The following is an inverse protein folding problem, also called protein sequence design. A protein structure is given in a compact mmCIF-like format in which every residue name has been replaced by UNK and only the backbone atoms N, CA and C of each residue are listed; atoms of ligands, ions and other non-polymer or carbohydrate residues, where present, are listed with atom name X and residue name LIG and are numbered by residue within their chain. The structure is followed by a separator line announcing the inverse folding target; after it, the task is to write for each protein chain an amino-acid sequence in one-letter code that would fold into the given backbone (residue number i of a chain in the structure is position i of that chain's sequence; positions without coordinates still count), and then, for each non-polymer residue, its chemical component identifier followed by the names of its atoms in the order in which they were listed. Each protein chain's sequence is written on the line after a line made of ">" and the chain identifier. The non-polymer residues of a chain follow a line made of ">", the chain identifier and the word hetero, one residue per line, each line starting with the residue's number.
data_IF_242457894134
#
_entry.id   IF_242457894134
#
_cell.length_a   1.000
_cell.length_b   1.000
_cell.length_c   1.000
_cell.angle_alpha   90.00
_cell.angle_beta   90.00
_cell.angle_gamma   90.00
#
_symmetry.space_group_name_H-M   'P 1'
#
loop_
_entity.id
_entity.type
_entity.pdbx_description
1 polymer ?
#
# COMPACT_ATOMS: atom_id res chain seq x y z
N UNK A 1 18.05 1.83 -10.94
CA UNK A 1 18.44 3.04 -9.85
C UNK A 1 17.69 3.17 -8.81
N UNK A 2 17.69 2.90 -7.54
CA UNK A 2 16.88 3.62 -6.64
C UNK A 2 16.28 5.30 -7.15
N UNK A 3 14.79 5.64 -7.07
CA UNK A 3 14.42 6.77 -7.41
C UNK A 3 14.45 7.61 -6.18
N UNK A 4 15.08 7.50 -5.05
CA UNK A 4 15.41 7.93 -3.49
C UNK A 4 16.90 7.91 -2.98
N UNK A 5 17.60 8.72 -2.46
CA UNK A 5 18.46 8.59 -1.91
C UNK A 5 18.59 7.75 -0.68
N UNK A 6 17.91 7.20 0.09
CA UNK A 6 17.88 6.76 1.19
C UNK A 6 15.86 6.07 1.49
N UNK A 7 16.66 4.96 1.72
CA UNK A 7 15.05 3.72 1.77
C UNK A 7 14.12 4.42 3.09
N UNK A 8 14.67 4.74 4.01
CA UNK A 8 13.83 5.59 5.42
C UNK A 8 12.49 6.86 4.75
N UNK A 9 13.35 7.11 3.78
CA UNK A 9 12.68 8.36 3.20
C UNK A 9 11.11 8.03 2.95
N UNK A 10 11.28 6.59 1.46
CA UNK A 10 10.23 6.42 1.30
C UNK A 10 9.13 6.05 2.83
N UNK A 11 10.03 5.17 3.44
CA UNK A 11 9.31 4.35 4.73
C UNK A 11 8.28 5.58 5.28
N UNK A 12 9.01 6.45 5.40
CA UNK A 12 8.36 7.87 6.35
C UNK A 12 7.07 8.60 5.51
N UNK A 13 7.15 8.56 4.44
CA UNK A 13 6.16 9.53 3.17
C UNK A 13 5.35 8.17 3.55
N UNK A 14 5.36 6.54 2.74
CA UNK A 14 4.35 5.50 3.12
C UNK A 14 3.64 5.68 4.54
N UNK A 15 4.31 5.90 5.66
CA UNK A 15 3.61 5.93 6.93
C UNK A 15 2.31 7.09 7.28
N UNK A 16 3.24 7.95 6.71
CA UNK A 16 2.20 9.64 6.74
C UNK A 16 0.67 9.01 5.94
N UNK A 17 1.41 8.13 4.51
CA UNK A 17 -0.16 7.88 4.21
C UNK A 17 -1.29 7.39 4.98
N UNK A 18 -0.51 6.33 5.36
CA UNK A 18 -1.33 5.14 6.20
C UNK A 18 -1.81 6.16 7.45
N UNK A 19 -1.13 7.33 7.60
CA UNK A 19 -1.77 8.19 9.22
C UNK A 19 -3.05 9.10 8.50
N UNK A 20 -2.57 9.19 7.33
CA UNK A 20 -3.91 10.18 6.64
C UNK A 20 -5.21 9.24 5.96
N UNK A 21 -4.99 8.05 5.67
CA UNK A 21 -6.26 7.05 4.95
C UNK A 21 -6.67 6.98 6.51
N UNK A 22 -6.26 6.00 7.56
CA UNK A 22 -6.74 5.64 8.39
C UNK A 22 -7.12 6.40 10.12
N UNK A 23 -6.42 7.50 9.93
CA UNK A 23 -6.72 8.92 11.27
C UNK A 23 -7.49 10.11 10.63
N UNK A 24 -7.40 10.45 9.51
CA UNK A 24 -8.02 11.36 9.11
C UNK A 24 -9.35 11.30 8.66
N UNK A 25 -9.20 10.11 6.85
CA UNK A 25 -10.54 9.90 6.38
C UNK A 25 -11.35 8.79 7.08
N UNK A 26 -11.09 7.58 7.73
CA UNK A 26 -11.67 6.62 8.20
C UNK A 26 -12.22 6.99 9.54
N UNK A 27 -11.89 8.11 10.12
CA UNK A 27 -12.42 8.46 11.40
C UNK A 27 -13.15 9.62 10.90
N UNK A 28 -12.94 10.26 9.99
CA UNK A 28 -13.82 11.37 9.05
C UNK A 28 -15.08 10.81 9.01
N UNK A 29 -15.06 9.91 8.18
CA UNK A 29 -16.53 8.64 7.68
C UNK A 29 -17.23 8.32 8.50
N UNK A 30 -16.60 7.74 9.93
CA UNK A 30 -17.26 7.41 10.96
C UNK A 30 -17.87 8.61 11.55
N UNK A 31 -17.52 9.26 11.82
CA UNK A 31 -18.04 10.53 12.50
C UNK A 31 -19.39 11.09 11.43
N UNK A 32 -19.00 11.05 10.24
CA UNK A 32 -20.01 11.64 9.39
C UNK A 32 -21.55 10.13 9.61
N UNK A 33 -20.78 8.78 9.44
CA UNK A 33 -22.00 8.01 9.89
C UNK A 33 -22.56 8.19 11.67
N UNK A 34 -21.89 8.24 12.18
CA UNK A 34 -21.99 8.35 13.58
C UNK A 34 -23.19 9.68 13.83
N UNK A 35 -23.40 11.07 13.21
CA UNK A 35 -23.59 12.12 13.16
C UNK A 35 -25.07 11.55 12.49
N UNK A 36 -25.12 10.85 11.40
CA UNK A 36 -26.47 11.00 10.52
C UNK A 36 -27.49 9.86 11.82
N UNK A 37 -27.33 9.98 12.59
CA UNK A 37 -28.17 8.80 13.81
C UNK A 37 -28.69 7.66 13.84
N UNK A 38 -29.45 6.97 14.15
CA UNK A 38 -29.43 5.32 14.34
C UNK A 38 -30.44 4.92 13.61
N UNK A 39 -30.89 5.71 12.96
CA UNK A 39 -32.16 5.34 11.50
C UNK A 39 -31.40 4.98 10.55
N UNK A 40 -30.24 5.70 10.32
CA UNK A 40 -29.17 5.69 9.45
C UNK A 40 -28.74 4.11 9.26
N UNK A 41 -28.04 3.90 9.97
CA UNK A 41 -27.24 2.71 10.67
C UNK A 41 -28.05 1.38 10.61
N UNK A 42 -29.57 1.23 11.29
CA UNK A 42 -30.22 0.14 12.04
C UNK A 42 -30.93 0.39 10.52
N UNK A 43 -31.38 1.20 9.59
CA UNK A 43 -32.14 0.63 8.45
C UNK A 43 -31.93 -0.54 7.72
N UNK A 44 -33.09 -1.31 6.94
CA UNK A 44 -33.03 -2.49 5.97
C UNK A 44 -31.72 -2.22 5.07
N UNK A 45 -31.78 -1.00 4.62
CA UNK A 45 -30.67 -0.71 3.75
C UNK A 45 -29.32 -0.51 3.57
N UNK A 46 -28.84 -0.31 5.18
CA UNK A 46 -28.16 -0.46 5.70
C UNK A 46 -27.18 -1.39 5.40
N UNK A 47 -25.54 -1.26 4.56
CA UNK A 47 -25.25 -2.03 3.99
C UNK A 47 -23.70 -1.77 4.49
N UNK A 48 -22.31 -2.65 4.75
CA UNK A 48 -21.17 -1.99 4.45
C UNK A 48 -20.88 -1.23 3.66
N UNK A 49 -21.57 -1.57 2.45
CA UNK A 49 -20.94 -0.63 0.98
C UNK A 49 -21.70 0.41 0.39
N UNK A 50 -23.02 0.55 1.44
CA UNK A 50 -24.04 1.46 1.12
C UNK A 50 -24.19 2.80 2.16
N UNK A 51 -24.01 2.22 3.38
CA UNK A 51 -23.74 2.98 4.81
C UNK A 51 -23.16 4.58 4.57
N UNK A 52 -22.33 4.80 4.55
CA UNK A 52 -21.56 6.01 4.37
C UNK A 52 -21.95 7.12 3.26
N UNK A 53 -23.07 6.29 2.21
CA UNK A 53 -24.02 7.31 1.28
C UNK A 53 -25.21 7.78 1.71
N UNK A 54 -25.50 6.69 2.70
CA UNK A 54 -27.00 6.84 3.44
C UNK A 54 -26.76 7.77 4.23
N UNK A 55 -25.55 7.42 5.36
CA UNK A 55 -25.22 8.78 5.91
C UNK A 55 -24.93 10.13 5.77
N UNK A 56 -24.62 10.64 4.33
CA UNK A 56 -24.05 11.40 4.01
C UNK A 56 -25.73 11.74 3.25
N UNK A 57 -26.63 11.19 2.91
CA UNK A 57 -27.42 11.84 2.26
C UNK A 57 -28.56 12.53 3.36
N UNK A 58 -28.21 11.33 4.61
CA UNK A 58 -29.33 12.09 5.59
C UNK A 58 -28.69 13.25 5.96
N UNK A 59 -27.66 13.88 6.39
CA UNK A 59 -27.20 14.90 6.49
C UNK A 59 -27.55 16.11 5.19
N UNK A 60 -27.22 15.98 3.84
CA UNK A 60 -26.73 16.79 3.16
C UNK A 60 -28.05 16.64 2.27
N UNK A 61 -28.94 15.61 2.05
CA UNK A 61 -29.85 15.94 1.41
C UNK A 61 -29.35 14.77 0.30
N UNK A 62 -30.71 14.28 -0.24
CA UNK A 62 -30.68 13.06 -1.11
C UNK A 62 -29.48 13.26 -2.63
N UNK A 63 -29.70 14.63 -2.97
CA UNK A 63 -28.72 15.14 -4.27
C UNK A 63 -27.00 14.13 -4.19
N UNK A 64 -26.77 14.34 -2.95
CA UNK A 64 -25.37 13.66 -2.87
C UNK A 64 -25.34 12.17 -3.44
N UNK A 65 -26.35 11.54 -3.64
CA UNK A 65 -26.31 10.01 -3.81
C UNK A 65 -25.18 9.97 -4.88
N UNK A 66 -25.76 10.66 -6.13
CA UNK A 66 -25.35 10.80 -7.17
C UNK A 66 -23.78 10.83 -7.11
N UNK A 67 -23.40 12.33 -6.82
CA UNK A 67 -22.18 12.51 -6.24
C UNK A 67 -20.97 11.33 -5.68
N UNK A 68 -22.01 11.16 -4.89
CA UNK A 68 -21.47 9.84 -4.13
C UNK A 68 -21.08 8.61 -4.66
N UNK A 69 -22.20 8.38 -5.84
CA UNK A 69 -21.76 7.06 -6.57
C UNK A 69 -20.92 6.99 -7.47
N UNK A 70 -20.65 8.39 -8.40
CA UNK A 70 -19.41 8.84 -9.31
C UNK A 70 -18.01 8.74 -8.11
N UNK A 71 -17.58 9.40 -6.90
CA UNK A 71 -16.30 9.07 -5.93
C UNK A 71 -16.30 7.71 -5.36
N UNK A 72 -17.08 6.78 -5.46
CA UNK A 72 -17.10 5.27 -5.03
C UNK A 72 -16.51 4.70 -6.57
N UNK A 73 -17.20 4.75 -7.67
CA UNK A 73 -16.79 4.82 -8.31
C UNK A 73 -15.00 4.98 -8.97
N UNK A 74 -14.66 5.87 -8.41
CA UNK A 74 -13.33 6.38 -8.84
C UNK A 74 -12.00 5.71 -7.95
N UNK A 75 -12.71 5.51 -6.31
CA UNK A 75 -12.22 5.02 -5.35
C UNK A 75 -11.83 3.72 -5.92
N UNK A 76 -13.04 3.18 -6.08
CA UNK A 76 -13.14 1.53 -6.22
C UNK A 76 -12.37 1.05 -7.63
N UNK A 77 -12.45 1.91 -8.89
CA UNK A 77 -11.43 1.61 -9.70
C UNK A 77 -10.24 2.19 -9.87
N UNK A 78 -9.59 2.86 -8.94
CA UNK A 78 -8.01 3.33 -8.21
C UNK A 78 -7.43 2.24 -7.10
N UNK A 79 -8.45 1.79 -6.84
CA UNK A 79 -7.63 0.42 -6.00
C UNK A 79 -7.88 -0.86 -6.66
N UNK A 80 -8.73 -0.92 -7.69
CA UNK A 80 -8.47 -1.84 -8.57
C UNK A 80 -7.13 -2.14 -9.25
N UNK A 81 -6.65 -0.84 -9.99
CA UNK A 81 -5.41 -0.87 -10.64
C UNK A 81 -4.19 -0.66 -9.48
N UNK A 82 -4.34 -0.09 -8.72
CA UNK A 82 -2.97 -0.51 -7.34
C UNK A 82 -2.78 -1.87 -7.23
N UNK A 83 -4.00 -3.28 -6.83
CA UNK A 83 -4.12 -3.90 -6.55
C UNK A 83 -3.53 -5.32 -7.93
N UNK A 84 -3.49 -4.95 -8.78
CA UNK A 84 -3.12 -5.18 -10.11
C UNK A 84 -1.57 -4.85 -10.17
N UNK A 85 -1.16 -3.64 -10.32
CA UNK A 85 0.01 -3.59 -9.72
C UNK A 85 1.04 -3.80 -9.24
N UNK A 86 0.63 -3.78 -7.87
CA UNK A 86 0.98 -5.03 -6.42
C UNK A 86 1.18 -6.31 -7.19
N UNK A 87 0.10 -6.84 -7.92
CA UNK A 87 0.08 -8.55 -8.38
C UNK A 87 1.02 -8.69 -9.43
N UNK A 88 1.19 -7.47 -9.99
CA UNK A 88 1.97 -7.84 -11.28
C UNK A 88 3.66 -7.82 -11.12
N UNK A 89 3.87 -6.68 -10.21
CA UNK A 89 5.34 -6.80 -9.41
C UNK A 89 5.93 -7.72 -9.13
N UNK A 90 5.41 -8.35 -7.98
CA UNK A 90 5.14 -9.75 -6.94
C UNK A 90 5.18 -10.51 -8.25
N UNK A 91 4.59 -10.73 -8.92
CA UNK A 91 4.26 -11.87 -9.93
C UNK A 91 5.54 -11.96 -10.86
N UNK A 92 6.34 -10.78 -11.30
CA UNK A 92 7.24 -10.56 -12.20
C UNK A 92 8.40 -10.69 -11.49
N UNK A 93 8.24 -10.54 -9.87
CA UNK A 93 9.60 -10.92 -9.54
C UNK A 93 9.88 -12.42 -8.84
N UNK A 94 8.98 -12.92 -9.10
CA UNK A 94 8.76 -14.55 -8.57
C UNK A 94 9.15 -15.43 -9.37
N UNK A 95 9.04 -14.59 -11.05
CA UNK A 95 8.91 -15.41 -12.51
C UNK A 95 9.92 -15.06 -13.29
N UNK A 96 10.86 -13.69 -13.04
CA UNK A 96 11.99 -13.31 -13.84
C UNK A 96 11.63 -12.59 -14.58
N UNK A 97 10.20 -11.91 -14.71
CA UNK A 97 9.79 -11.02 -15.71
C UNK A 97 8.93 -11.90 -17.41
N UNK A 98 8.49 -13.15 -17.09
CA UNK A 98 8.30 -13.87 -18.08
C UNK A 98 6.85 -13.26 -18.02
N UNK A 99 6.38 -13.27 -19.77
CA UNK A 99 5.11 -12.78 -20.44
C UNK A 99 3.55 -13.36 -19.25
N UNK A 100 4.10 -14.72 -19.50
CA UNK A 100 2.50 -15.36 -19.10
C UNK A 100 2.64 -14.93 -17.89
N UNK A 101 3.54 -14.91 -16.82
CA UNK A 101 2.88 -14.47 -15.73
C UNK A 101 2.54 -13.03 -15.61
N UNK A 102 2.56 -12.24 -15.92
CA UNK A 102 1.60 -10.90 -16.20
C UNK A 102 0.56 -10.82 -16.63
N UNK A 103 0.66 -11.92 -18.12
CA UNK A 103 -0.86 -11.94 -18.59
C UNK A 103 -1.97 -12.90 -17.76
N UNK A 104 -1.45 -13.68 -16.83
CA UNK A 104 -1.78 -14.46 -15.68
C UNK A 104 -2.61 -13.44 -14.85
N UNK A 105 -1.88 -13.03 -14.49
CA UNK A 105 -2.37 -11.54 -13.34
C UNK A 105 -3.45 -10.35 -13.63
N UNK A 106 -3.12 -10.04 -15.02
CA UNK A 106 -4.24 -9.36 -15.87
C UNK A 106 -5.64 -10.48 -15.59
N UNK A 107 -5.29 -11.49 -16.25
CA UNK A 107 -6.80 -12.52 -16.27
C UNK A 107 -7.39 -12.96 -14.91
N UNK A 108 -6.60 -12.79 -13.77
CA UNK A 108 -7.29 -13.29 -13.01
C UNK A 108 -7.55 -11.64 -12.03
N UNK A 109 -6.67 -10.83 -12.53
CA UNK A 109 -7.52 -9.49 -11.83
C UNK A 109 -8.84 -9.07 -12.79
N UNK A 110 -9.10 -9.33 -14.48
CA UNK A 110 -10.58 -9.04 -15.03
C UNK A 110 -11.59 -9.68 -14.05
N UNK A 111 -10.99 -10.97 -14.00
CA UNK A 111 -11.96 -12.38 -13.14
C UNK A 111 -12.74 -12.23 -12.28
N UNK A 112 -11.53 -11.88 -11.32
CA UNK A 112 -11.69 -11.48 -9.56
C UNK A 112 -13.10 -10.64 -9.97
N UNK A 113 -12.60 -9.02 -10.70
CA UNK A 113 -13.26 -8.02 -10.47
C UNK A 113 -14.91 -8.58 -10.90
N UNK A 114 -15.04 -9.06 -11.82
CA UNK A 114 -16.51 -9.57 -12.54
C UNK A 114 -16.79 -10.67 -11.25
N UNK A 115 -15.91 -11.12 -10.74
CA UNK A 115 -16.74 -12.55 -10.12
C UNK A 115 -17.30 -11.34 -8.00
N UNK A 116 -16.33 -10.36 -7.99
CA UNK A 116 -16.94 -9.24 -7.08
C UNK A 116 -18.41 -8.56 -7.12
N UNK A 117 -18.60 -8.60 -8.43
CA UNK A 117 -19.90 -7.94 -9.01
C UNK A 117 -20.96 -8.87 -9.15
N UNK A 118 -20.63 -10.10 -9.09
CA UNK A 118 -22.24 -10.92 -8.82
C UNK A 118 -21.50 -11.91 -7.75
N UNK A 119 -20.83 -11.80 -6.61
CA UNK A 119 -20.84 -12.62 -5.43
C UNK A 119 -21.72 -11.80 -4.56
N UNK A 120 -21.92 -12.34 -3.22
CA UNK A 120 -22.30 -11.50 -2.20
C UNK A 120 -21.26 -10.82 -1.29
N UNK A 121 -22.34 -9.96 -0.78
CA UNK A 121 -20.79 -8.88 -0.24
C UNK A 121 -20.09 -9.90 1.19
N UNK A 122 -20.82 -10.58 2.01
CA UNK A 122 -20.40 -11.77 2.60
C UNK A 122 -19.33 -12.51 2.35
N UNK A 123 -19.90 -13.27 1.14
CA UNK A 123 -18.72 -14.00 0.80
C UNK A 123 -17.33 -13.58 0.07
N UNK A 124 -17.56 -12.22 -0.34
CA UNK A 124 -16.20 -11.01 -0.79
C UNK A 124 -15.72 -11.15 0.26
N UNK A 125 -16.53 -10.81 1.63
CA UNK A 125 -15.64 -10.20 2.71
C UNK A 125 -14.73 -11.34 3.25
N UNK A 126 -15.28 -12.38 3.48
CA UNK A 126 -14.74 -13.67 4.36
C UNK A 126 -13.99 -14.23 3.55
N UNK A 127 -13.71 -13.81 1.82
CA UNK A 127 -12.61 -14.53 1.09
C UNK A 127 -11.83 -12.93 1.34
N UNK A 128 -11.78 -12.09 1.52
CA UNK A 128 -10.90 -10.67 1.80
C UNK A 128 -10.42 -11.19 3.12
N UNK A 129 -10.78 -11.45 4.14
CA UNK A 129 -10.36 -11.04 5.24
C UNK A 129 -9.82 -12.63 5.96
N UNK A 130 -9.85 -13.27 4.94
CA UNK A 130 -8.88 -14.90 5.01
C UNK A 130 -7.34 -14.73 4.36
N UNK A 131 -7.92 -13.82 3.23
CA UNK A 131 -6.15 -13.62 2.12
C UNK A 131 -5.47 -12.37 3.19
N UNK A 132 -6.44 -11.56 3.83
CA UNK A 132 -5.42 -10.05 4.20
C UNK A 132 -4.81 -11.00 5.96
N UNK A 133 -5.89 -12.26 6.71
CA UNK A 133 -4.75 -12.54 7.35
C UNK A 133 -3.72 -12.99 7.19
N UNK A 134 -3.55 -13.97 6.25
CA UNK A 134 -2.32 -15.17 5.92
C UNK A 134 -0.95 -13.74 5.49
N UNK A 135 -1.46 -12.51 4.43
CA UNK A 135 -0.84 -12.00 3.99
C UNK A 135 -0.05 -10.83 5.41
N UNK A 136 -1.08 -10.64 6.11
CA UNK A 136 -0.58 -9.70 7.30
C UNK A 136 0.56 -11.21 8.37
N UNK A 137 0.12 -11.97 8.79
CA UNK A 137 0.85 -12.91 8.96
C UNK A 137 2.03 -12.92 8.14
N UNK A 138 2.73 -13.47 7.14
CA UNK A 138 3.36 -13.57 6.53
C UNK A 138 4.46 -12.30 6.37
N UNK A 139 4.19 -11.40 6.27
CA UNK A 139 4.71 -9.83 6.59
C UNK A 139 4.95 -9.30 7.89
N UNK A 140 4.38 -9.46 8.80
CA UNK A 140 4.46 -9.29 10.26
C UNK A 140 5.98 -10.91 10.21
N UNK A 141 5.87 -11.53 9.72
CA UNK A 141 7.31 -12.52 10.29
C UNK A 141 8.87 -12.08 9.60
N UNK A 142 8.43 -12.01 8.28
CA UNK A 142 9.31 -10.68 7.96
C UNK A 142 9.89 -9.76 8.24
N UNK A 143 8.99 -9.14 8.62
CA UNK A 143 9.41 -7.79 9.26
C UNK A 143 10.15 -8.01 10.79
N UNK A 144 9.52 -9.06 11.44
CA UNK A 144 10.39 -9.13 12.96
C UNK A 144 11.91 -9.28 12.36
N UNK A 145 11.85 -10.36 11.03
CA UNK A 145 13.20 -11.11 11.15
C UNK A 145 14.34 -9.91 10.38
N UNK A 146 13.78 -8.79 9.71
CA UNK A 146 14.27 -7.88 9.21
C UNK A 146 14.30 -6.54 9.92
N UNK A 147 13.95 -6.48 11.63
CA UNK A 147 13.85 -5.63 12.13
C UNK A 147 15.24 -5.10 12.47
N UNK A 148 16.15 -6.08 12.55
CA UNK A 148 17.39 -5.30 12.83
C UNK A 148 18.25 -4.44 11.75
N UNK A 149 17.91 -4.78 10.26
CA UNK A 149 17.90 -3.97 9.27
C UNK A 149 17.31 -2.86 8.94
N UNK A 150 16.09 -2.43 9.24
CA UNK A 150 15.11 -1.53 9.66
C UNK A 150 15.33 -0.26 10.59
N UNK A 151 16.02 -0.56 11.36
CA UNK A 151 16.61 -0.17 13.08
C UNK A 151 17.66 0.28 12.43
N UNK A 152 18.33 -0.52 11.92
CA UNK A 152 20.09 0.01 11.42
C UNK A 152 20.10 1.27 10.09
N UNK A 153 19.19 0.88 9.07
CA UNK A 153 19.04 2.22 8.22
C UNK A 153 18.31 3.37 9.21
N UNK A 154 17.46 3.26 9.91
CA UNK A 154 16.95 4.42 10.27
C UNK A 154 17.93 4.85 11.62
N UNK A 155 19.08 4.35 12.09
CA UNK A 155 20.10 4.78 12.76
C UNK A 155 20.90 5.45 11.82
N UNK A 156 21.33 5.21 10.47
CA UNK A 156 22.42 5.80 9.61
C UNK A 156 21.38 6.87 9.33
N UNK A 157 20.11 7.24 9.10
CA UNK A 157 19.37 7.92 8.71
C UNK A 157 19.57 9.41 9.49
N UNK A 158 19.10 8.91 10.84
CA UNK A 158 19.42 10.32 12.06
C UNK A 158 20.89 10.25 12.08
N UNK A 159 21.53 9.67 12.42
CA UNK A 159 22.97 10.16 12.28
C UNK A 159 23.26 11.15 11.39
N UNK A 160 23.37 10.82 9.86
CA UNK A 160 23.34 11.44 9.19
C UNK A 160 22.67 12.90 8.79
N UNK A 161 21.52 12.96 9.56
CA UNK A 161 20.67 14.28 9.68
C UNK A 161 21.26 15.19 11.00
N UNK A 162 22.14 14.22 12.31
CA UNK A 162 22.52 15.01 13.20
C UNK A 162 23.69 15.95 12.65
N UNK A 163 24.60 14.90 11.45
CA UNK A 163 25.55 15.75 11.39
C UNK A 163 25.54 16.89 10.40
N UNK A 164 24.04 17.04 10.11
CA UNK A 164 23.75 18.40 9.45
C UNK A 164 23.83 18.03 8.15
N UNK A 165 23.74 16.77 7.28
CA UNK A 165 23.56 16.72 5.76
C UNK A 165 22.10 16.62 5.63
N UNK A 166 21.96 17.49 4.67
CA UNK A 166 20.79 18.25 4.03
C UNK A 166 19.94 17.01 3.35
N UNK A 167 20.74 16.35 2.72
CA UNK A 167 20.01 14.64 2.15
C UNK A 167 20.85 13.96 2.76
N UNK A 168 19.99 13.05 3.42
CA UNK A 168 21.06 11.64 3.75
C UNK A 168 21.30 10.81 2.84
N UNK A 169 22.04 9.81 2.66
CA UNK A 169 22.33 8.64 1.05
C UNK A 169 22.64 7.68 1.98
N UNK A 170 22.00 6.37 1.46
CA UNK A 170 22.24 5.17 2.38
C UNK A 170 23.00 4.48 1.49
N UNK A 171 24.31 4.24 1.82
CA UNK A 171 25.25 3.29 1.41
C UNK A 171 25.28 1.34 2.29
N UNK A 172 25.00 0.86 1.58
CA UNK A 172 24.52 -0.74 2.04
C UNK A 172 25.65 -1.19 2.22
N UNK A 173 26.78 -0.95 1.90
CA UNK A 173 28.32 -1.62 2.01
C UNK A 173 29.00 -0.85 2.75
N UNK A 174 29.66 -1.98 4.23
CA UNK A 174 30.74 -1.05 5.38
C UNK A 174 29.86 -0.73 6.38
N UNK A 175 28.73 -0.55 6.31
CA UNK A 175 27.49 0.71 7.21
C UNK A 175 27.69 0.41 8.52
N UNK A 176 28.25 0.80 9.44
CA UNK A 176 28.39 0.28 11.08
C UNK A 176 27.16 0.08 11.74
N UNK A 177 25.95 0.99 11.17
CA UNK A 177 25.02 0.67 11.23
C UNK A 177 23.91 -0.56 11.10
N UNK A 178 24.48 -1.10 10.39
CA UNK A 178 23.90 -2.77 9.18
C UNK A 178 23.97 -4.08 10.35
N UNK A 179 23.55 -5.02 10.42
CA UNK A 179 24.67 -6.16 11.02
C UNK A 179 24.92 -7.03 9.68
N UNK A 180 25.05 -6.88 8.39
CA UNK A 180 26.01 -7.05 7.14
C UNK A 180 25.75 -6.27 6.32
N UNK A 181 26.52 -5.98 4.85
CA UNK A 181 26.35 -5.60 3.71
C UNK A 181 25.17 -6.06 3.13
N UNK A 182 24.71 -5.18 2.42
CA UNK A 182 23.25 -5.32 1.30
C UNK A 182 23.76 -5.80 -0.01
N UNK A 183 23.01 -7.08 -0.02
CA UNK A 183 23.50 -7.86 -1.49
C UNK A 183 22.91 -6.77 -2.23
N UNK A 184 23.59 -6.93 -3.51
CA UNK A 184 23.61 -6.66 -5.10
C UNK A 184 24.19 -4.83 -4.59
N UNK A 185 24.11 -4.15 -6.10
CA UNK A 185 24.79 -2.85 -6.55
C UNK A 185 23.56 -1.44 -6.17
N UNK A 186 22.86 -2.02 -6.01
CA UNK A 186 21.69 -0.72 -5.84
C UNK A 186 22.03 0.58 -5.09
N UNK A 187 22.48 0.11 -3.69
CA UNK A 187 22.87 0.54 -2.25
C UNK A 187 24.62 1.09 -2.43
N UNK A 188 25.17 0.53 -3.24
CA UNK A 188 26.29 1.12 -3.96
C UNK A 188 26.74 2.54 -4.00
N UNK A 189 28.28 2.11 -3.16
CA UNK A 189 28.66 4.08 -3.25
C UNK A 189 28.94 4.56 -4.75
N UNK A 190 28.33 5.95 -5.23
CA UNK A 190 28.15 6.47 -6.49
C UNK A 190 29.35 5.68 -7.34
N UNK A 191 30.24 5.69 -7.10
CA UNK A 191 31.75 5.44 -7.50
C UNK A 191 31.79 3.66 -8.26
N UNK A 192 31.29 2.93 -7.61
CA UNK A 192 30.60 1.41 -7.93
C UNK A 192 29.46 0.94 -9.01
N UNK A 193 28.44 2.21 -8.90
CA UNK A 193 27.67 2.06 -9.91
C UNK A 193 27.62 2.47 -11.40
N UNK A 194 28.74 3.56 -11.44
CA UNK A 194 29.15 3.69 -12.53
C UNK A 194 29.79 2.48 -13.72
N UNK A 195 30.75 1.64 -13.01
CA UNK A 195 31.09 0.74 -13.77
C UNK A 195 30.25 -0.36 -13.93
N UNK A 196 29.55 -0.75 -13.22
CA UNK A 196 27.94 -1.98 -13.57
C UNK A 196 27.20 -1.23 -14.87
N UNK A 197 26.98 0.10 -14.97
CA UNK A 197 26.27 0.43 -15.75
C UNK A 197 27.17 0.56 -17.45
N UNK A 198 28.19 0.43 -17.40
CA UNK A 198 28.78 0.36 -18.72
C UNK A 198 28.84 -0.94 -18.98
N UNK A 199 29.58 -1.87 -18.41
CA UNK A 199 29.54 -3.07 -18.32
C UNK A 199 28.32 -3.86 -18.62
N UNK A 200 26.94 -3.68 -18.47
CA UNK A 200 25.87 -4.19 -18.72
C UNK A 200 24.73 -2.99 -20.39
N UNK A 201 25.55 -2.87 -21.06
CA UNK A 201 25.34 -2.03 -22.36
C UNK A 201 26.22 -2.86 -23.18
#
# INVERSE_FOLDING_TARGET
>A
PATVPHPVQQGLIQSLGVFIDTIIVCTTTAFVILISGPETWTSPEANPATLTTLAISHGLGGWTVLPMAVLIFVLAYSSIIAAYVYSDVNMSYLTGGKKWASWLVRVVCAVSATAGAVLSLDVVWNAVDIAMAVMTLTNLVALIWLFRWGTGALRDYEAQRKAGVAEPVFVGVNNPHLPADVPGDVWAPEAAQSTTTAEAR
#
